data_IF_408558505263
#
_entry.id   IF_408558505263
#
_cell.length_a   1.000
_cell.length_b   1.000
_cell.length_c   1.000
_cell.angle_alpha   90.00
_cell.angle_beta   90.00
_cell.angle_gamma   90.00
#
_symmetry.space_group_name_H-M   'P 1'
#
loop_
_entity.id
_entity.type
_entity.pdbx_description
1 polymer ?
#
# COMPACT_ATOMS: atom_id res chain seq x y z
N UNK A 1 -12.51 11.18 6.86
CA UNK A 1 -12.84 11.61 5.58
C UNK A 1 -13.23 10.21 4.81
N UNK A 2 -14.12 9.78 3.55
CA UNK A 2 -14.15 8.32 2.91
C UNK A 2 -12.63 8.82 1.35
N UNK A 3 -11.95 8.04 1.12
CA UNK A 3 -10.79 8.53 0.35
C UNK A 3 -11.48 8.34 -0.84
N UNK A 4 -11.32 9.26 -2.03
CA UNK A 4 -12.13 9.20 -3.43
C UNK A 4 -11.95 7.56 -3.92
N UNK A 5 -12.73 7.39 -4.34
CA UNK A 5 -12.91 5.88 -5.09
C UNK A 5 -11.92 5.74 -6.36
N UNK A 6 -11.38 5.49 -6.80
CA UNK A 6 -10.42 5.13 -7.71
C UNK A 6 -9.39 6.73 -8.26
N UNK A 7 -8.83 7.01 -6.99
CA UNK A 7 -7.56 7.91 -6.90
C UNK A 7 -6.74 6.92 -6.55
N UNK A 8 -5.31 6.58 -7.44
CA UNK A 8 -4.28 5.91 -6.96
C UNK A 8 -3.45 7.09 -6.46
N UNK A 9 -2.15 6.88 -5.16
CA UNK A 9 -1.30 7.83 -4.94
C UNK A 9 -0.31 6.34 -5.60
N UNK A 10 1.04 7.48 -6.09
CA UNK A 10 2.43 6.66 -6.29
C UNK A 10 3.59 7.85 -5.90
N UNK A 11 4.45 7.27 -5.38
CA UNK A 11 5.68 7.77 -4.62
C UNK A 11 6.49 7.75 -5.75
N UNK A 12 7.52 8.37 -6.36
CA UNK A 12 8.90 7.86 -6.95
C UNK A 12 9.75 7.76 -6.52
N UNK A 13 11.21 6.95 -6.19
CA UNK A 13 12.31 7.44 -5.98
C UNK A 13 13.75 7.53 -7.26
N UNK A 14 13.97 8.11 -7.66
CA UNK A 14 15.31 8.12 -8.52
C UNK A 14 14.74 7.12 -10.36
N UNK A 15 12.74 7.75 -10.31
CA UNK A 15 12.20 7.45 -11.38
C UNK A 15 11.35 6.30 -11.48
N UNK A 16 11.90 5.16 -9.91
CA UNK A 16 11.30 4.08 -9.51
C UNK A 16 10.13 4.15 -8.84
N UNK A 17 9.39 3.18 -8.93
CA UNK A 17 8.34 3.63 -7.35
C UNK A 17 8.85 2.93 -6.18
N UNK A 18 8.49 3.92 -5.12
CA UNK A 18 9.15 4.11 -3.74
C UNK A 18 8.04 3.12 -3.17
N UNK A 19 6.82 3.68 -3.44
CA UNK A 19 5.59 3.78 -2.64
C UNK A 19 4.60 3.57 -3.71
N UNK A 20 3.54 2.61 -2.98
CA UNK A 20 1.92 2.97 -4.07
C UNK A 20 1.31 1.96 -2.90
N UNK A 21 -0.22 1.82 -3.86
CA UNK A 21 -1.21 0.69 -3.36
C UNK A 21 -0.77 -0.72 -2.91
N UNK A 22 -0.16 -1.04 -3.62
CA UNK A 22 0.38 -2.67 -3.96
C UNK A 22 1.66 -2.65 -2.57
N UNK A 23 2.31 -1.63 -2.87
CA UNK A 23 3.46 -1.91 -1.63
C UNK A 23 2.92 -1.89 -0.03
N UNK A 24 2.44 -0.58 -0.27
CA UNK A 24 1.55 -0.32 1.10
C UNK A 24 0.50 -1.52 1.77
N UNK A 25 -0.28 -2.18 0.29
CA UNK A 25 -0.92 -3.81 0.81
C UNK A 25 0.16 -4.66 1.43
N UNK A 26 1.26 -5.30 0.58
CA UNK A 26 2.07 -5.94 0.87
C UNK A 26 2.82 -5.90 2.23
N UNK A 27 3.01 -4.76 2.79
CA UNK A 27 3.46 -4.55 4.13
C UNK A 27 2.57 -4.39 5.04
N UNK A 28 1.43 -4.00 5.01
CA UNK A 28 0.44 -4.07 6.09
C UNK A 28 0.13 -5.53 6.11
N UNK A 29 -0.04 -6.33 5.02
CA UNK A 29 -0.44 -8.06 5.42
C UNK A 29 0.84 -8.57 5.95
N UNK A 30 2.08 -8.51 5.34
CA UNK A 30 3.48 -8.80 6.02
C UNK A 30 3.67 -8.67 7.82
N UNK A 31 2.96 -7.51 7.56
CA UNK A 31 2.79 -7.02 9.07
C UNK A 31 2.07 -7.66 10.07
N UNK A 32 0.65 -8.30 9.40
CA UNK A 32 -0.49 -8.95 10.04
C UNK A 32 0.11 -10.48 10.45
N UNK A 33 0.96 -10.61 9.44
CA UNK A 33 0.90 -12.77 9.32
C UNK A 33 1.92 -12.57 9.54
N UNK A 34 3.41 -11.81 9.52
CA UNK A 34 4.39 -12.52 9.44
C UNK A 34 5.30 -12.76 9.15
N UNK A 35 4.92 -12.91 7.48
CA UNK A 35 5.00 -13.71 6.56
C UNK A 35 4.75 -13.23 4.98
N UNK A 36 5.78 -13.72 3.96
CA UNK A 36 5.77 -13.00 2.61
C UNK A 36 4.89 -14.04 1.77
N UNK A 37 4.22 -15.35 2.19
CA UNK A 37 4.05 -16.45 1.43
C UNK A 37 2.59 -15.87 2.03
N UNK A 38 2.11 -15.95 2.95
CA UNK A 38 0.78 -15.29 3.45
C UNK A 38 0.41 -14.22 2.76
N UNK A 39 0.66 -13.21 2.83
CA UNK A 39 0.77 -12.07 2.15
C UNK A 39 0.40 -11.76 1.14
N UNK A 40 1.18 -12.61 -0.06
CA UNK A 40 1.51 -13.28 -1.19
C UNK A 40 0.08 -13.89 -1.43
N UNK A 41 -0.52 -14.45 -0.78
CA UNK A 41 -2.05 -15.35 -1.45
C UNK A 41 -2.78 -14.91 -0.66
N UNK A 42 -2.66 -13.80 0.05
CA UNK A 42 -3.56 -12.75 1.18
C UNK A 42 -4.13 -11.67 -0.40
N UNK A 43 -3.08 -11.32 -1.02
CA UNK A 43 -3.21 -10.76 -2.32
C UNK A 43 -3.79 -11.18 -3.90
N UNK A 44 -3.59 -12.48 -3.20
CA UNK A 44 -3.85 -12.86 -4.74
C UNK A 44 -2.82 -13.09 -6.47
N UNK A 45 -1.28 -12.94 -5.23
CA UNK A 45 -0.35 -12.82 -6.41
C UNK A 45 1.09 -14.36 -5.54
N UNK A 46 1.90 -14.57 -6.76
CA UNK A 46 3.21 -15.66 -6.43
C UNK A 46 3.63 -14.90 -5.20
N UNK A 47 4.24 -16.16 -4.52
CA UNK A 47 5.44 -15.52 -3.73
C UNK A 47 6.66 -14.89 -4.08
N UNK A 48 7.29 -15.63 -5.63
CA UNK A 48 7.90 -14.86 -6.43
C UNK A 48 7.76 -13.35 -6.56
N UNK A 49 6.46 -12.88 -6.83
CA UNK A 49 5.84 -11.46 -6.97
C UNK A 49 6.28 -10.66 -6.14
N UNK A 50 5.86 -11.13 -4.97
CA UNK A 50 6.07 -10.78 -3.49
C UNK A 50 7.54 -10.45 -2.96
N UNK A 51 7.93 -11.48 -3.20
CA UNK A 51 9.38 -11.62 -2.96
C UNK A 51 10.35 -10.16 -3.71
N UNK A 52 10.32 -10.25 -5.03
CA UNK A 52 10.99 -9.21 -5.83
C UNK A 52 10.43 -8.07 -5.57
N UNK A 53 9.11 -7.76 -4.79
CA UNK A 53 8.00 -6.82 -4.57
C UNK A 53 8.95 -6.08 -3.23
N UNK A 54 9.40 -6.84 -2.26
CA UNK A 54 9.86 -6.90 -1.11
C UNK A 54 10.83 -6.64 -1.03
N UNK A 55 12.35 -7.30 -2.12
CA UNK A 55 13.27 -6.80 -2.56
C UNK A 55 13.43 -5.27 -3.17
N UNK A 56 12.43 -5.35 -3.72
CA UNK A 56 12.47 -4.00 -4.47
C UNK A 56 12.09 -3.15 -3.49
N UNK A 57 11.48 -2.72 -2.94
CA UNK A 57 11.07 -1.43 -1.68
C UNK A 57 12.09 -1.49 -0.79
N UNK A 58 12.89 -2.61 -0.55
CA UNK A 58 14.11 -2.44 0.73
C UNK A 58 15.35 -1.45 -0.41
N UNK A 59 15.64 -2.10 -1.81
CA UNK A 59 16.39 -1.00 -2.12
C UNK A 59 15.85 0.35 -2.50
N UNK A 60 14.86 0.28 -2.21
CA UNK A 60 14.27 2.32 -2.73
C UNK A 60 14.41 2.95 -1.49
N UNK A 61 14.88 2.28 -0.05
CA UNK A 61 15.01 3.37 0.59
C UNK A 61 16.33 3.02 1.68
N UNK A 62 16.88 3.81 2.83
CA UNK A 62 18.27 3.83 2.92
C UNK A 62 18.69 2.88 4.14
N UNK A 63 17.40 1.91 4.90
CA UNK A 63 17.38 1.10 5.54
C UNK A 63 16.02 -0.02 5.27
N UNK A 64 16.21 -1.38 5.13
CA UNK A 64 15.46 -2.48 5.12
C UNK A 64 14.27 -1.67 5.51
N UNK A 65 12.97 -2.15 4.85
CA UNK A 65 11.35 -2.14 5.63
C UNK A 65 10.78 -2.75 6.00
N UNK A 66 11.74 -4.19 5.24
CA UNK A 66 11.29 -5.63 5.60
C UNK A 66 12.70 -6.61 5.36
N UNK A 67 12.60 -7.03 7.11
CA UNK A 67 13.76 -8.12 7.72
C UNK A 67 13.02 -9.23 7.19
N UNK A 68 14.06 -10.49 6.91
CA UNK A 68 13.46 -12.11 6.79
C UNK A 68 14.49 -13.04 7.76
N UNK A 69 13.69 -13.81 8.29
CA UNK A 69 14.52 -14.55 8.96
C UNK A 69 14.86 -15.77 8.54
N UNK A 70 16.11 -16.28 8.06
CA UNK A 70 16.35 -17.07 7.78
C UNK A 70 16.48 -18.26 8.43
N UNK A 71 15.68 -19.74 8.02
CA UNK A 71 15.43 -20.86 8.61
C UNK A 71 15.12 -21.02 10.16
N UNK A 72 13.97 -21.91 9.93
CA UNK A 72 13.89 -22.65 11.21
C UNK A 72 12.63 -23.80 10.95
N UNK A 73 12.55 -24.39 12.03
CA UNK A 73 11.52 -25.87 11.75
C UNK A 73 10.49 -25.37 11.22
N UNK A 74 9.74 -24.10 11.30
CA UNK A 74 8.12 -23.93 10.88
C UNK A 74 8.53 -23.16 9.50
N UNK A 75 9.57 -23.10 8.96
CA UNK A 75 9.87 -21.82 7.90
C UNK A 75 10.04 -20.39 8.12
N UNK A 76 10.75 -19.77 7.18
CA UNK A 76 11.37 -18.50 8.20
C UNK A 76 10.13 -17.84 7.64
N UNK A 77 11.02 -16.82 8.61
CA UNK A 77 9.41 -15.24 9.02
C UNK A 77 10.11 -13.69 8.42
N UNK A 78 8.58 -12.97 8.06
CA UNK A 78 9.36 -11.99 7.81
C UNK A 78 8.58 -11.07 8.66
N UNK A 79 9.20 -10.16 9.25
CA UNK A 79 9.01 -8.52 9.72
C UNK A 79 9.17 -7.02 9.03
N UNK A 80 8.01 -6.39 9.19
CA UNK A 80 8.24 -5.15 8.80
C UNK A 80 9.04 -4.36 10.16
N UNK A 81 9.95 -3.57 9.35
CA UNK A 81 10.49 -3.12 10.23
C UNK A 81 9.74 -1.67 11.08
N UNK A 82 10.55 -0.76 12.07
CA UNK A 82 10.00 0.22 12.33
C UNK A 82 9.49 1.15 11.29
N UNK A 83 10.58 1.62 10.72
CA UNK A 83 10.92 2.14 9.11
C UNK A 83 9.66 1.79 8.36
N UNK A 84 9.56 0.84 7.70
CA UNK A 84 8.15 0.22 7.03
C UNK A 84 6.65 0.37 7.53
N UNK A 85 6.44 0.28 8.78
CA UNK A 85 5.44 0.50 9.38
C UNK A 85 5.49 2.18 9.72
N UNK A 86 6.45 3.10 9.88
CA UNK A 86 6.04 4.28 9.48
C UNK A 86 6.00 5.05 8.24
N UNK A 87 6.64 4.23 7.05
CA UNK A 87 6.20 4.51 5.92
C UNK A 87 4.43 4.29 5.20
N UNK A 88 4.25 3.23 5.83
CA UNK A 88 2.80 2.57 5.51
C UNK A 88 1.67 3.97 5.99
N UNK A 89 2.02 3.97 7.43
CA UNK A 89 1.32 4.99 8.08
C UNK A 89 1.54 6.17 7.72
N UNK A 90 2.95 7.41 7.00
CA UNK A 90 2.96 7.94 6.05
C UNK A 90 2.00 8.34 5.12
N UNK A 91 1.73 7.08 4.32
CA UNK A 91 1.48 7.00 2.85
C UNK A 91 -0.23 6.76 3.10
N UNK A 92 -0.75 6.18 4.05
CA UNK A 92 -2.03 6.41 3.63
C UNK A 92 -2.58 7.90 4.23
N UNK A 93 -1.71 8.49 5.14
CA UNK A 93 -1.69 10.10 5.35
C UNK A 93 -1.90 10.84 4.22
N UNK A 94 -1.31 10.32 3.48
CA UNK A 94 -0.44 11.22 2.04
C UNK A 94 -1.70 11.06 1.00
N UNK A 95 -2.45 9.89 1.17
CA UNK A 95 -3.51 9.38 0.34
C UNK A 95 -4.75 10.49 0.96
N UNK A 96 -4.67 10.21 2.10
CA UNK A 96 -6.31 11.05 3.10
C UNK A 96 -5.88 12.31 2.83
N UNK A 97 -5.30 13.26 2.67
CA UNK A 97 -4.69 14.65 2.36
C UNK A 97 -4.92 15.23 0.80
N UNK A 98 -4.11 14.04 0.00
CA UNK A 98 -4.63 14.20 -1.20
C UNK A 98 -5.94 14.03 -1.90
N UNK A 99 -6.14 13.18 -1.31
CA UNK A 99 -8.05 12.80 -1.62
C UNK A 99 -8.80 14.03 -1.35
N UNK A 100 -8.34 14.72 -0.22
CA UNK A 100 -9.30 15.75 0.36
C UNK A 100 -9.16 16.90 -0.25
N UNK A 101 -7.92 17.17 -0.31
CA UNK A 101 -7.26 18.22 -1.76
C UNK A 101 -8.27 18.40 -3.07
N UNK A 102 -8.15 17.18 -3.45
CA UNK A 102 -8.75 17.10 -4.95
C UNK A 102 -9.98 16.98 -4.97
N UNK A 103 -10.99 16.99 -3.75
CA UNK A 103 -12.16 15.95 -3.69
C UNK A 103 -12.98 16.65 -4.68
N UNK A 104 -13.23 18.11 -5.24
CA UNK A 104 -14.08 18.99 -5.50
C UNK A 104 -13.91 18.66 -7.65
N UNK A 105 -12.36 18.47 -7.90
CA UNK A 105 -11.89 18.60 -9.08
C UNK A 105 -12.17 16.78 -9.47
N UNK A 106 -12.32 15.69 -8.45
CA UNK A 106 -12.81 14.71 -8.67
C UNK A 106 -14.07 14.14 -8.85
N UNK A 107 -14.83 14.82 -8.23
CA UNK A 107 -16.38 14.95 -8.26
C UNK A 107 -16.76 15.93 -10.26
N UNK A 108 -16.34 16.92 -10.30
CA UNK A 108 -16.34 17.42 -11.74
C UNK A 108 -15.83 16.59 -12.52
N UNK A 109 -15.13 15.84 -12.52
CA UNK A 109 -13.89 15.09 -13.69
C UNK A 109 -14.95 13.49 -13.85
N UNK A 110 -15.68 13.18 -12.67
CA UNK A 110 -16.75 12.33 -12.82
C UNK A 110 -17.64 12.13 -13.28
N UNK A 111 -18.56 13.49 -13.37
CA UNK A 111 -19.63 13.32 -14.63
C UNK A 111 -19.18 13.05 -15.87
N UNK A 112 -18.08 13.56 -16.14
CA UNK A 112 -17.68 12.94 -17.64
C UNK A 112 -17.23 11.63 -17.84
N UNK A 113 -17.22 10.69 -16.47
CA UNK A 113 -16.81 9.37 -17.28
C UNK A 113 -18.21 8.62 -17.67
N UNK A 114 -18.37 7.44 -17.95
CA UNK A 114 -19.34 7.07 -19.03
C UNK A 114 -19.86 6.05 -17.60
N UNK A 115 -18.47 5.47 -16.54
CA UNK A 115 -18.97 5.22 -15.34
C UNK A 115 -18.57 5.08 -14.27
N UNK A 116 -18.74 6.50 -13.59
CA UNK A 116 -18.07 6.90 -12.22
C UNK A 116 -17.90 6.10 -11.37
N UNK A 117 -16.94 6.26 -10.40
CA UNK A 117 -16.69 5.24 -8.98
C UNK A 117 -17.80 5.64 -8.11
N UNK A 118 -18.32 4.22 -7.48
CA UNK A 118 -19.59 4.34 -6.45
C UNK A 118 -19.15 4.95 -5.45
N UNK A 119 -19.90 6.31 -5.25
CA UNK A 119 -19.75 7.12 -4.31
C UNK A 119 -20.52 6.27 -3.23
N UNK A 120 -19.13 5.94 -2.27
CA UNK A 120 -20.03 5.59 -0.44
C UNK A 120 -20.80 6.61 0.00
N UNK A 121 -22.03 6.57 0.08
CA UNK A 121 -22.61 7.51 0.38
C UNK A 121 -22.12 8.37 1.80
N UNK A 122 -21.41 9.10 2.32
CA UNK A 122 -21.17 9.74 3.22
C UNK A 122 -22.15 9.64 4.59
N UNK A 123 -22.53 8.89 5.25
CA UNK A 123 -23.22 8.89 6.18
C UNK A 123 -23.40 10.33 6.88
N UNK A 124 -23.94 11.37 6.65
CA UNK A 124 -23.82 12.54 7.54
C UNK A 124 -24.30 11.95 8.80
N UNK A 125 -23.27 12.33 9.69
CA UNK A 125 -23.71 12.55 11.35
C UNK A 125 -25.22 12.92 11.19
N UNK A 126 -25.88 12.71 12.31
CA UNK A 126 -27.11 13.06 13.12
C UNK A 126 -26.90 14.13 13.46
#
# INVERSE_FOLDING_TARGET
>A
MARYPGLTLRVLGKGRPAMGPGRAALLAHIARTGSISSAARAMGMSYRRAWQLVEAMNRSFAVPVVVTEVGGKRGGGAAVTPLGKRLVTLYRAMEDKASAAIAADLRRFSAYLRNPPRQRAVRRPR
#
